data_IF_617823192591
#
_entry.id   IF_617823192591
#
_cell.length_a   1.000
_cell.length_b   1.000
_cell.length_c   1.000
_cell.angle_alpha   90.00
_cell.angle_beta   90.00
_cell.angle_gamma   90.00
#
_symmetry.space_group_name_H-M   'P 1'
#
loop_
_entity.id
_entity.type
_entity.pdbx_description
1 polymer ?
#
# COMPACT_ATOMS: atom_id res chain seq x y z
N UNK A 1 -17.98 3.94 27.53
CA UNK A 1 -18.08 3.86 25.71
C UNK A 1 -18.84 3.34 25.49
N UNK A 2 -19.97 4.65 25.00
CA UNK A 2 -21.03 4.00 24.10
C UNK A 2 -20.50 2.91 23.16
N UNK A 3 -20.44 1.23 23.54
CA UNK A 3 -20.24 0.35 22.36
C UNK A 3 -21.31 0.80 20.92
N UNK A 4 -22.23 0.90 21.01
CA UNK A 4 -23.45 0.67 20.34
C UNK A 4 -23.55 1.34 19.09
N UNK A 5 -22.56 2.37 18.54
CA UNK A 5 -22.37 3.01 17.43
C UNK A 5 -22.45 1.92 15.92
N UNK A 6 -23.74 1.83 15.50
CA UNK A 6 -23.87 1.27 14.55
C UNK A 6 -23.50 1.45 12.76
N UNK A 7 -22.51 1.16 12.14
CA UNK A 7 -22.43 1.50 10.36
C UNK A 7 -21.35 2.92 10.93
N UNK A 8 -21.36 3.63 9.29
CA UNK A 8 -20.67 4.67 9.81
C UNK A 8 -21.29 5.82 8.93
N UNK A 9 -22.44 5.96 9.10
CA UNK A 9 -23.46 6.87 8.18
C UNK A 9 -23.35 7.49 6.90
N UNK A 10 -24.59 7.64 6.03
CA UNK A 10 -24.65 7.60 4.73
C UNK A 10 -23.26 8.41 4.25
N UNK A 11 -23.32 9.89 4.65
CA UNK A 11 -22.04 10.70 4.08
C UNK A 11 -20.81 9.99 4.59
N UNK A 12 -20.36 9.80 5.45
CA UNK A 12 -19.22 8.48 5.90
C UNK A 12 -18.93 7.74 5.09
N UNK A 13 -19.90 6.92 4.57
CA UNK A 13 -19.94 5.95 3.40
C UNK A 13 -19.32 6.52 1.94
N UNK A 14 -20.08 7.94 1.89
CA UNK A 14 -19.72 8.45 0.33
C UNK A 14 -18.41 8.75 0.42
N UNK A 15 -17.60 9.21 1.87
CA UNK A 15 -16.15 9.48 2.31
C UNK A 15 -15.34 8.23 1.99
N UNK A 16 -15.91 7.46 2.48
CA UNK A 16 -15.00 5.77 2.21
C UNK A 16 -15.09 5.39 0.90
N UNK A 17 -16.21 5.29 0.27
CA UNK A 17 -16.25 5.59 -1.40
C UNK A 17 -15.20 6.01 -2.14
N UNK A 18 -14.88 7.38 -2.19
CA UNK A 18 -14.27 8.25 -2.17
C UNK A 18 -12.60 8.29 -2.08
N UNK A 19 -12.43 7.56 -0.77
CA UNK A 19 -10.99 7.24 -0.72
C UNK A 19 -10.86 5.77 -1.43
N UNK A 20 -11.82 4.90 -1.35
CA UNK A 20 -11.50 3.22 -2.40
C UNK A 20 -11.62 3.72 -3.79
N UNK A 21 -12.20 4.83 -4.27
CA UNK A 21 -12.29 5.30 -5.90
C UNK A 21 -10.50 5.89 -5.63
N UNK A 22 -10.17 6.20 -4.98
CA UNK A 22 -8.80 6.83 -5.32
C UNK A 22 -7.55 6.02 -4.95
N UNK A 23 -7.39 4.84 -4.18
CA UNK A 23 -6.95 3.70 -4.20
C UNK A 23 -7.32 2.93 -5.66
N UNK A 24 -8.07 2.71 -5.90
CA UNK A 24 -8.25 2.27 -7.23
C UNK A 24 -7.68 2.54 -8.43
N UNK A 25 -7.93 4.13 -8.81
CA UNK A 25 -7.22 4.88 -9.13
C UNK A 25 -5.55 4.81 -9.66
N UNK A 26 -4.86 4.52 -7.93
CA UNK A 26 -4.02 4.02 -7.87
C UNK A 26 -3.40 2.94 -8.32
N UNK A 27 -4.23 1.59 -8.14
CA UNK A 27 -4.08 0.46 -8.72
C UNK A 27 -4.10 0.34 -10.09
N UNK A 28 -5.12 0.85 -10.72
CA UNK A 28 -5.65 1.35 -12.20
C UNK A 28 -4.44 1.76 -12.82
N UNK A 29 -4.59 3.06 -12.59
CA UNK A 29 -3.31 4.02 -13.53
C UNK A 29 -1.60 3.78 -12.75
N UNK A 30 -1.37 3.53 -12.34
CA UNK A 30 0.07 3.19 -11.66
C UNK A 30 0.37 1.68 -11.89
N UNK A 31 -0.09 0.70 -11.09
CA UNK A 31 0.26 -0.75 -10.87
C UNK A 31 -0.16 -1.04 -12.15
N UNK A 32 -0.82 -1.58 -12.92
CA UNK A 32 -1.35 -2.24 -14.02
C UNK A 32 -0.31 -1.59 -15.44
N UNK A 33 -0.01 -0.46 -15.93
CA UNK A 33 0.98 -0.14 -16.26
C UNK A 33 1.88 -0.77 -16.11
N UNK A 34 2.91 -0.98 -14.73
CA UNK A 34 4.17 -1.91 -14.56
C UNK A 34 3.77 -3.67 -14.67
N UNK A 35 2.28 -3.83 -14.49
CA UNK A 35 2.51 -4.89 -13.71
C UNK A 35 2.51 -6.30 -15.55
N UNK A 36 1.51 -5.41 -16.41
CA UNK A 36 0.66 -6.11 -17.09
C UNK A 36 1.40 -5.18 -18.60
N UNK A 37 1.96 -4.37 -18.49
CA UNK A 37 1.69 -3.05 -20.31
C UNK A 37 3.26 -2.77 -20.61
N UNK A 38 4.13 -3.56 -19.07
CA UNK A 38 5.44 -2.96 -19.29
C UNK A 38 6.39 -3.15 -20.61
N UNK A 39 5.75 -4.18 -21.23
CA UNK A 39 6.17 -4.38 -23.05
C UNK A 39 5.93 -3.36 -23.62
N UNK A 40 4.74 -3.07 -23.59
CA UNK A 40 4.02 -2.16 -24.45
C UNK A 40 4.49 -0.97 -24.50
N UNK A 41 4.75 0.10 -22.91
CA UNK A 41 5.12 0.66 -22.36
C UNK A 41 6.33 1.19 -22.41
N UNK A 42 7.22 0.36 -22.02
CA UNK A 42 8.94 0.57 -22.31
C UNK A 42 9.71 -0.84 -23.59
N UNK A 43 9.75 -0.91 -24.80
CA UNK A 43 9.66 -1.82 -25.33
C UNK A 43 11.40 -2.13 -25.24
N UNK A 44 12.23 -1.62 -24.90
CA UNK A 44 13.38 -1.41 -24.53
C UNK A 44 13.72 -2.37 -23.32
N UNK A 45 13.31 -2.00 -22.01
CA UNK A 45 13.23 -2.32 -20.69
C UNK A 45 12.58 -3.12 -20.05
N UNK A 46 11.17 -2.88 -20.89
CA UNK A 46 10.00 -3.65 -20.32
C UNK A 46 9.14 -3.08 -18.80
N UNK A 47 8.98 -4.45 -18.16
CA UNK A 47 8.20 -4.46 -16.50
C UNK A 47 9.40 -3.34 -15.91
N UNK A 48 10.65 -3.28 -16.05
CA UNK A 48 12.01 -3.00 -15.43
C UNK A 48 11.92 -1.34 -15.31
N UNK A 49 11.69 -0.87 -16.52
CA UNK A 49 11.52 0.64 -17.31
C UNK A 49 10.82 0.68 -16.45
N UNK A 50 9.50 0.53 -16.99
CA UNK A 50 8.19 1.34 -15.86
C UNK A 50 8.08 1.29 -14.50
N UNK A 51 8.51 -0.03 -13.93
CA UNK A 51 8.91 -0.23 -12.15
C UNK A 51 10.13 0.85 -11.63
N UNK A 52 11.15 1.70 -12.29
CA UNK A 52 11.45 2.60 -12.09
C UNK A 52 11.04 4.00 -12.17
N UNK A 53 10.50 3.87 -13.19
CA UNK A 53 9.62 5.71 -12.84
C UNK A 53 8.93 5.55 -11.76
N UNK A 54 7.96 4.42 -11.48
CA UNK A 54 6.89 3.85 -10.66
C UNK A 54 8.00 4.59 -9.44
N UNK A 55 9.05 3.62 -8.91
CA UNK A 55 9.61 4.01 -7.80
C UNK A 55 10.27 5.09 -7.21
N UNK A 56 10.76 5.67 -8.63
CA UNK A 56 11.61 7.05 -7.94
C UNK A 56 10.20 8.12 -7.88
N UNK A 57 9.48 7.86 -8.61
CA UNK A 57 7.72 8.80 -8.13
C UNK A 57 7.51 8.36 -6.89
N UNK A 58 7.02 7.39 -6.47
CA UNK A 58 6.77 6.97 -5.05
C UNK A 58 7.73 7.34 -3.91
N UNK A 59 9.31 7.33 -4.42
CA UNK A 59 10.25 7.71 -3.03
C UNK A 59 10.38 9.26 -3.10
N UNK A 60 9.94 10.08 -4.35
CA UNK A 60 9.88 11.17 -3.90
C UNK A 60 8.65 11.78 -2.93
N UNK A 61 7.25 11.08 -3.61
CA UNK A 61 6.62 11.31 -3.27
C UNK A 61 6.30 11.15 -1.22
N UNK A 62 7.12 10.03 -0.98
CA UNK A 62 7.31 10.20 1.00
C UNK A 62 7.75 11.04 0.83
N UNK A 63 9.49 11.74 0.50
CA UNK A 63 9.89 12.62 0.59
C UNK A 63 8.94 13.73 1.19
N UNK A 64 8.39 14.33 -0.11
CA UNK A 64 7.36 15.51 -0.51
C UNK A 64 6.49 15.58 0.68
N UNK A 65 5.53 14.11 1.70
CA UNK A 65 4.64 14.10 2.45
C UNK A 65 5.74 14.47 3.67
N UNK A 66 6.63 13.56 4.09
CA UNK A 66 7.67 14.12 5.24
C UNK A 66 7.50 15.60 4.98
N UNK A 67 7.94 16.16 4.28
CA UNK A 67 8.48 17.73 4.25
C UNK A 67 7.26 18.69 4.04
N UNK A 68 5.83 17.92 3.65
CA UNK A 68 4.65 18.91 3.43
C UNK A 68 3.92 18.81 5.18
N UNK A 69 4.35 17.31 6.02
CA UNK A 69 3.56 17.24 7.23
C UNK A 69 3.31 18.56 8.20
N UNK A 70 4.76 18.89 8.16
CA UNK A 70 4.67 20.08 9.47
C UNK A 70 3.65 21.47 9.02
N UNK A 71 3.09 21.69 7.51
CA UNK A 71 2.37 22.64 7.09
C UNK A 71 1.07 22.44 6.90
N UNK A 72 0.77 21.53 7.21
CA UNK A 72 -0.60 20.40 6.84
C UNK A 72 -1.53 21.38 7.95
N UNK A 73 -1.11 21.60 8.95
CA UNK A 73 -2.13 22.17 10.10
C UNK A 73 -2.03 23.79 9.38
N UNK A 74 -1.56 24.28 9.02
CA UNK A 74 -1.98 25.85 8.53
C UNK A 74 -2.68 25.74 6.76
N UNK A 75 -3.10 24.73 6.88
CA UNK A 75 -3.84 24.39 5.15
C UNK A 75 -5.68 24.71 5.62
N UNK A 76 -5.96 25.37 5.39
CA UNK A 76 -7.56 26.37 5.89
C UNK A 76 -8.43 25.15 5.81
N UNK A 77 -8.34 24.12 5.10
CA UNK A 77 -9.47 22.85 4.02
C UNK A 77 -8.65 22.22 3.67
N UNK A 78 -8.80 20.64 4.04
CA UNK A 78 -8.33 19.81 3.35
C UNK A 78 -8.96 18.89 2.26
N UNK A 79 -10.61 19.08 2.50
CA UNK A 79 -11.06 18.94 1.53
C UNK A 79 -10.84 19.92 0.31
N UNK A 80 -10.96 20.48 0.25
CA UNK A 80 -10.53 21.43 -0.76
C UNK A 80 -9.15 20.80 -1.47
N UNK A 81 -8.17 20.99 -0.55
CA UNK A 81 -6.66 20.65 -1.20
C UNK A 81 -6.77 18.95 -1.73
N UNK A 82 -8.21 18.35 -1.10
CA UNK A 82 -7.84 16.83 -1.45
C UNK A 82 -8.99 16.91 -2.83
N UNK A 83 -9.47 17.66 -2.77
CA UNK A 83 -10.58 18.08 -4.57
C UNK A 83 -9.49 18.28 -5.49
N UNK A 84 -8.32 19.39 -5.20
CA UNK A 84 -7.21 20.08 -6.29
C UNK A 84 -6.64 18.64 -6.38
N UNK A 85 -6.46 18.44 -5.57
CA UNK A 85 -5.18 17.22 -6.25
C UNK A 85 -5.87 15.86 -6.92
N UNK A 86 -7.04 15.49 -6.35
CA UNK A 86 -7.64 14.38 -7.04
C UNK A 86 -7.86 15.04 -8.69
N UNK A 87 -8.31 16.15 -8.79
CA UNK A 87 -8.46 16.95 -9.87
C UNK A 87 -7.32 16.39 -10.92
N UNK A 88 -6.21 17.14 -10.70
CA UNK A 88 -4.94 16.82 -10.85
C UNK A 88 -4.26 15.77 -10.79
N UNK A 89 -4.92 14.63 -10.30
CA UNK A 89 -4.26 13.42 -10.52
C UNK A 89 -5.01 12.77 -11.95
N UNK A 90 -5.98 13.04 -11.88
CA UNK A 90 -7.08 12.70 -12.79
C UNK A 90 -6.92 13.07 -14.07
N UNK A 91 -6.18 14.26 -14.19
CA UNK A 91 -5.13 14.87 -15.43
C UNK A 91 -4.28 14.28 -15.66
N UNK A 92 -3.50 13.91 -15.24
CA UNK A 92 -2.62 12.77 -15.28
C UNK A 92 -2.60 11.27 -15.35
N UNK A 93 -3.58 10.87 -15.04
CA UNK A 93 -4.06 9.19 -15.54
C UNK A 93 -4.97 9.44 -16.80
N UNK A 94 -5.52 10.40 -16.95
CA UNK A 94 -5.94 10.67 -18.56
C UNK A 94 -4.66 10.93 -19.81
N UNK A 95 -3.63 10.89 -19.17
CA UNK A 95 -2.42 11.31 -19.68
C UNK A 95 -1.95 9.92 -20.26
N UNK A 96 -1.92 8.68 -18.55
CA UNK A 96 -1.61 7.72 -19.03
C UNK A 96 -2.52 6.73 -20.02
N UNK A 97 -3.31 7.32 -20.10
CA UNK A 97 -4.53 6.42 -20.37
C UNK A 97 -4.13 6.73 -22.54
N UNK A 98 -4.47 8.25 -22.12
CA UNK A 98 -4.14 8.66 -23.69
C UNK A 98 -2.82 8.90 -24.99
N UNK A 99 -1.91 9.02 -23.52
CA UNK A 99 -0.50 9.40 -24.60
C UNK A 99 -0.34 7.68 -24.96
N UNK A 100 0.67 7.74 -26.31
CA UNK A 100 1.05 6.77 -27.13
C UNK A 100 2.82 6.71 -26.01
N UNK A 101 3.02 5.47 -25.90
CA UNK A 101 4.75 5.32 -25.18
C UNK A 101 5.42 5.79 -25.69
N UNK A 102 6.56 6.21 -24.53
CA UNK A 102 7.19 7.45 -24.97
C UNK A 102 7.71 8.90 -23.87
N UNK A 103 7.96 9.68 -24.11
CA UNK A 103 8.61 10.69 -23.08
C UNK A 103 7.38 11.34 -22.57
N UNK A 104 6.67 11.61 -23.30
CA UNK A 104 5.42 12.23 -22.98
C UNK A 104 4.26 11.46 -21.90
N UNK A 105 4.50 9.96 -22.41
CA UNK A 105 3.99 9.23 -21.20
C UNK A 105 4.73 8.80 -19.98
N UNK A 106 5.99 8.57 -20.21
CA UNK A 106 7.11 8.86 -18.97
C UNK A 106 6.53 9.84 -18.01
N UNK A 107 6.63 11.07 -18.47
CA UNK A 107 6.19 12.07 -17.66
C UNK A 107 4.63 12.10 -17.05
N UNK A 108 4.00 11.90 -17.74
CA UNK A 108 2.61 11.24 -17.49
C UNK A 108 2.02 10.69 -16.32
N UNK A 109 3.22 9.38 -16.21
CA UNK A 109 3.06 8.71 -15.83
C UNK A 109 3.48 8.70 -14.72
N UNK A 110 5.46 9.54 -14.42
CA UNK A 110 5.64 10.11 -13.14
C UNK A 110 4.68 10.66 -12.17
N UNK A 111 3.87 11.55 -12.82
CA UNK A 111 3.26 12.53 -12.33
C UNK A 111 2.36 11.59 -11.70
N UNK A 112 1.28 11.07 -12.86
CA UNK A 112 0.45 10.41 -12.18
C UNK A 112 0.75 9.33 -10.95
N UNK A 113 1.58 8.62 -10.70
CA UNK A 113 1.98 7.50 -9.47
C UNK A 113 2.87 8.70 -8.46
N UNK A 114 3.02 9.49 -8.36
CA UNK A 114 3.50 11.19 -7.48
C UNK A 114 2.25 11.35 -7.37
N UNK A 115 1.13 12.12 -7.48
CA UNK A 115 0.12 12.75 -7.30
C UNK A 115 -0.98 11.84 -6.89
N UNK A 116 -1.40 10.62 -7.46
CA UNK A 116 -2.23 9.75 -6.90
C UNK A 116 -1.97 9.20 -5.71
N UNK A 117 -0.40 8.64 -5.67
CA UNK A 117 -0.07 8.37 -4.25
C UNK A 117 -0.94 9.04 -2.75
N UNK A 118 -0.28 10.68 -3.13
CA UNK A 118 0.17 11.44 -2.18
C UNK A 118 -1.57 12.03 -1.58
N UNK A 119 -2.80 11.92 -3.25
CA UNK A 119 -3.99 12.52 -3.28
C UNK A 119 -4.54 10.82 -2.18
N UNK A 120 -4.36 10.14 -2.64
CA UNK A 120 -5.17 8.63 -1.77
C UNK A 120 -4.67 8.52 -0.36
N UNK A 121 -3.36 8.59 -0.18
CA UNK A 121 -3.04 7.45 1.49
C UNK A 121 -2.32 9.26 2.21
N UNK A 122 -2.13 9.76 1.63
CA UNK A 122 -2.00 11.21 2.54
C UNK A 122 -3.00 12.14 2.70
N UNK A 123 -3.36 12.65 1.74
CA UNK A 123 -4.39 13.81 1.78
C UNK A 123 -5.99 13.24 2.31
N UNK A 124 -6.41 12.30 1.78
CA UNK A 124 -7.79 11.28 2.34
C UNK A 124 -7.42 11.02 3.02
N UNK A 125 -6.53 10.18 3.72
CA UNK A 125 -6.01 9.69 4.64
C UNK A 125 -6.50 10.84 6.06
N UNK A 126 -6.09 12.22 5.76
CA UNK A 126 -5.94 12.78 7.24
C UNK A 126 -7.93 13.78 7.02
N UNK A 127 -8.25 13.39 6.08
CA UNK A 127 -9.73 13.98 5.65
C UNK A 127 -10.71 12.74 6.35
N UNK A 128 -9.78 11.57 6.46
CA UNK A 128 -10.80 10.28 6.94
C UNK A 128 -10.37 10.81 8.69
N UNK A 129 -9.67 10.94 8.91
CA UNK A 129 -9.01 11.30 10.28
C UNK A 129 -9.57 12.59 10.75
N UNK A 130 -9.82 13.37 10.20
CA UNK A 130 -10.73 14.09 10.81
C UNK A 130 -12.65 13.56 10.64
N UNK A 131 -12.93 12.77 10.25
CA UNK A 131 -14.57 12.20 9.93
C UNK A 131 -14.62 11.06 11.23
N UNK A 132 -13.48 10.39 11.11
CA UNK A 132 -13.65 9.13 11.77
C UNK A 132 -11.99 8.92 12.66
N UNK A 133 -12.50 9.99 13.55
CA UNK A 133 -10.96 9.95 14.81
C UNK A 133 -10.67 8.91 15.61
N UNK A 134 -11.83 7.95 15.95
CA UNK A 134 -11.56 6.57 16.72
C UNK A 134 -11.51 5.81 16.42
N UNK A 135 -12.09 5.49 14.89
CA UNK A 135 -12.73 4.40 13.61
C UNK A 135 -11.52 4.77 12.31
N UNK A 136 -10.46 5.60 12.72
CA UNK A 136 -9.73 5.78 11.32
C UNK A 136 -9.48 4.54 10.66
N UNK A 137 -8.66 3.41 12.28
CA UNK A 137 -7.63 2.32 11.34
C UNK A 137 -8.85 1.36 10.92
N UNK A 138 -9.88 1.17 11.30
CA UNK A 138 -11.39 0.38 10.77
C UNK A 138 -11.51 1.04 9.23
N UNK A 139 -11.64 2.27 8.98
CA UNK A 139 -12.22 2.95 7.63
C UNK A 139 -10.66 2.66 6.76
N UNK A 140 -9.38 2.68 7.15
CA UNK A 140 -8.57 2.58 6.56
C UNK A 140 -8.41 1.25 6.05
N UNK A 141 -8.64 0.19 7.06
CA UNK A 141 -8.61 -1.49 6.53
C UNK A 141 -9.36 -1.39 5.29
N UNK A 142 -10.73 -1.08 5.71
CA UNK A 142 -12.06 -0.93 4.41
C UNK A 142 -11.56 -0.65 3.67
N UNK A 143 -11.18 0.72 3.06
CA UNK A 143 -10.91 1.25 1.98
C UNK A 143 -9.45 0.84 1.14
N UNK A 144 -8.93 -0.35 1.92
CA UNK A 144 -6.91 -1.12 1.27
C UNK A 144 -7.75 -1.96 0.41
N UNK A 145 -9.25 -2.31 0.80
CA UNK A 145 -9.66 -3.64 0.07
C UNK A 145 -9.60 -3.28 -1.52
N UNK A 146 -9.50 -2.01 -2.18
CA UNK A 146 -9.35 -1.63 -3.34
C UNK A 146 -8.24 -2.30 -3.83
N UNK A 147 -6.60 -2.59 -3.56
CA UNK A 147 -5.90 -3.32 -3.86
C UNK A 147 -6.01 -4.64 -4.54
N UNK A 148 -6.41 -5.59 -3.42
CA UNK A 148 -6.69 -6.80 -4.42
C UNK A 148 -8.25 -6.57 -5.25
N UNK A 149 -8.76 -5.89 -5.32
CA UNK A 149 -10.15 -5.57 -5.79
C UNK A 149 -9.72 -4.95 -7.27
N UNK A 150 -8.88 -4.61 -7.52
CA UNK A 150 -8.14 -3.40 -8.80
C UNK A 150 -7.24 -5.11 -9.69
N UNK A 151 -6.57 -5.21 -8.62
CA UNK A 151 -5.62 -6.68 -9.03
C UNK A 151 -6.80 -7.89 -9.77
N UNK A 152 -7.55 -7.95 -8.98
CA UNK A 152 -8.69 -8.94 -9.57
C UNK A 152 -9.33 -8.49 -10.71
N UNK A 153 -9.81 -7.44 -10.85
CA UNK A 153 -10.44 -6.89 -11.98
C UNK A 153 -9.36 -6.75 -13.10
N UNK A 154 -7.77 -6.95 -13.02
CA UNK A 154 -7.07 -6.37 -13.88
C UNK A 154 -6.75 -8.02 -15.33
N UNK A 155 -6.73 -8.83 -15.46
CA UNK A 155 -7.55 -10.24 -16.20
C UNK A 155 -8.80 -9.37 -16.88
N UNK A 156 -9.56 -9.05 -16.14
CA UNK A 156 -10.81 -9.19 -16.69
C UNK A 156 -10.85 -7.85 -18.09
N UNK A 157 -10.18 -6.88 -17.69
CA UNK A 157 -10.08 -5.44 -18.60
C UNK A 157 -8.91 -5.54 -19.44
N UNK A 158 -7.99 -5.90 -18.92
CA UNK A 158 -6.45 -6.23 -19.52
C UNK A 158 -5.65 -7.61 -20.04
N UNK A 159 -6.19 -8.68 -19.78
CA UNK A 159 -6.63 -9.80 -20.74
C UNK A 159 -5.77 -9.80 -21.88
N UNK A 160 -6.67 -9.25 -22.96
CA UNK A 160 -6.38 -9.35 -24.30
C UNK A 160 -5.03 -8.13 -24.18
N UNK A 161 -4.94 -7.31 -24.03
CA UNK A 161 -3.91 -6.48 -24.14
C UNK A 161 -2.70 -6.93 -23.75
N UNK A 162 -2.52 -7.84 -22.55
CA UNK A 162 -1.53 -8.68 -22.49
C UNK A 162 -0.98 -9.21 -22.72
N UNK A 163 -2.03 -10.08 -23.65
CA UNK A 163 -1.63 -11.12 -24.46
C UNK A 163 -1.39 -10.54 -25.98
N UNK A 164 -2.24 -9.68 -26.43
CA UNK A 164 -1.56 -8.86 -27.77
C UNK A 164 0.30 -8.40 -27.61
N UNK A 165 0.25 -7.94 -26.42
CA UNK A 165 1.57 -7.04 -25.74
C UNK A 165 2.62 -8.05 -26.15
N UNK A 166 2.42 -9.32 -25.18
CA UNK A 166 3.82 -10.18 -24.95
C UNK A 166 3.78 -10.46 -26.44
N UNK A 167 2.68 -11.35 -27.15
CA UNK A 167 2.85 -11.89 -27.95
C UNK A 167 3.67 -11.10 -29.64
N UNK A 168 3.22 -9.63 -29.76
CA UNK A 168 3.79 -8.73 -30.04
C UNK A 168 5.61 -8.83 -30.35
N UNK A 169 5.66 -8.38 -28.88
CA UNK A 169 7.16 -8.49 -28.17
C UNK A 169 8.08 -9.40 -28.76
N UNK A 170 7.42 -10.89 -28.13
CA UNK A 170 7.99 -11.96 -28.54
C UNK A 170 8.41 -12.19 -30.32
N UNK A 171 7.31 -11.35 -31.20
CA UNK A 171 7.75 -11.53 -32.33
C UNK A 171 8.65 -10.54 -32.45
N UNK A 172 9.26 -9.32 -31.79
CA UNK A 172 10.06 -8.21 -32.41
C UNK A 172 9.15 -7.36 -33.02
N UNK A 173 8.02 -7.17 -33.07
CA UNK A 173 6.94 -6.34 -33.57
C UNK A 173 7.87 -4.91 -33.28
N UNK A 174 7.63 -3.77 -34.64
CA UNK A 174 8.06 -2.56 -34.41
C UNK A 174 6.87 -1.59 -32.94
N UNK A 175 7.99 -0.84 -33.16
CA UNK A 175 6.97 0.10 -31.35
C UNK A 175 5.54 0.60 -32.78
N UNK A 176 5.38 0.90 -33.82
CA UNK A 176 4.79 1.68 -34.22
C UNK A 176 3.41 0.53 -34.78
N UNK A 177 3.62 -0.25 -34.70
CA UNK A 177 2.81 -1.62 -35.24
C UNK A 177 2.10 -1.86 -33.57
N UNK A 178 2.81 -2.04 -32.28
CA UNK A 178 2.34 -2.47 -31.41
C UNK A 178 1.60 -0.93 -31.16
N UNK A 179 2.05 0.23 -31.02
CA UNK A 179 0.95 1.37 -30.64
C UNK A 179 -0.40 1.58 -31.14
N UNK A 180 -0.41 0.81 -32.88
CA UNK A 180 -1.89 0.60 -33.66
C UNK A 180 -2.40 -0.25 -33.22
N UNK A 181 -1.73 -0.79 -32.43
CA UNK A 181 -3.10 -2.56 -32.48
C UNK A 181 -3.47 -2.15 -30.97
N UNK A 182 -2.05 -2.45 -30.35
CA UNK A 182 -2.47 -1.96 -28.31
C UNK A 182 -3.16 -0.74 -27.74
N UNK A 183 -3.42 0.35 -28.37
CA UNK A 183 -3.57 1.45 -28.25
C UNK A 183 -5.28 1.86 -27.87
N UNK A 184 -5.70 1.20 -29.14
CA UNK A 184 -7.17 1.82 -28.84
C UNK A 184 -7.74 0.14 -27.79
N UNK A 185 -7.01 -0.90 -27.30
CA UNK A 185 -7.63 -1.85 -26.74
C UNK A 185 -7.07 -1.38 -25.12
N UNK A 186 -6.06 -0.88 -24.66
CA UNK A 186 -5.41 -0.59 -23.67
C UNK A 186 -6.37 0.76 -22.56
N UNK A 187 -6.75 1.62 -24.00
CA UNK A 187 -7.90 3.07 -23.84
C UNK A 187 -9.06 2.80 -23.18
N UNK A 188 -9.50 1.42 -24.41
CA UNK A 188 -10.86 0.82 -24.10
C UNK A 188 -10.80 0.24 -22.20
N UNK A 189 -9.50 -0.44 -22.04
CA UNK A 189 -9.80 -1.09 -20.94
C UNK A 189 -9.73 -0.11 -19.86
N UNK A 190 -9.25 0.99 -19.74
CA UNK A 190 -8.77 2.14 -18.85
C UNK A 190 -9.95 3.25 -18.44
N UNK A 191 -10.54 3.32 -19.71
CA UNK A 191 -11.87 4.15 -19.63
C UNK A 191 -12.97 4.07 -18.66
N UNK A 192 -13.36 3.17 -17.97
CA UNK A 192 -14.56 3.44 -17.23
C UNK A 192 -14.05 2.95 -15.67
N UNK A 193 -12.75 2.93 -15.65
CA UNK A 193 -12.03 3.03 -14.51
C UNK A 193 -11.58 4.44 -14.26
N UNK A 194 -11.62 5.31 -14.74
CA UNK A 194 -11.34 6.77 -15.55
C UNK A 194 -12.66 7.55 -14.95
N UNK A 195 -14.02 7.30 -15.48
CA UNK A 195 -15.03 7.83 -15.99
C UNK A 195 -15.80 7.15 -14.34
N UNK A 196 -15.51 6.11 -13.28
CA UNK A 196 -16.12 6.18 -12.02
C UNK A 196 -14.67 6.71 -11.36
N UNK A 197 -14.19 6.98 -11.12
CA UNK A 197 -13.00 7.92 -10.60
C UNK A 197 -13.55 9.44 -10.64
N UNK A 198 -13.77 9.83 -11.46
CA UNK A 198 -13.75 11.12 -11.84
C UNK A 198 -15.44 11.94 -11.12
N UNK A 199 -16.34 10.48 -11.58
CA UNK A 199 -17.77 10.31 -10.59
C UNK A 199 -17.94 10.62 -9.47
N UNK A 200 -16.69 9.65 -9.05
CA UNK A 200 -16.25 9.86 -7.21
C UNK A 200 -15.82 10.79 -6.87
N UNK A 201 -15.18 11.92 -7.89
CA UNK A 201 -14.61 12.90 -7.12
C UNK A 201 -15.62 14.26 -7.78
N UNK A 202 -16.30 14.59 -8.42
CA UNK A 202 -17.46 15.16 -8.60
C UNK A 202 -18.59 14.23 -7.18
N UNK A 203 -19.37 13.89 -6.68
CA UNK A 203 -19.52 12.92 -5.60
C UNK A 203 -18.93 13.64 -4.53
N UNK A 204 -17.86 13.72 -4.72
CA UNK A 204 -16.76 14.44 -3.25
C UNK A 204 -17.19 15.85 -3.10
N UNK A 205 -17.46 16.45 -4.61
CA UNK A 205 -17.72 17.76 -4.20
C UNK A 205 -18.84 17.89 -3.84
N UNK A 206 -19.72 17.44 -4.07
CA UNK A 206 -21.62 17.81 -4.10
C UNK A 206 -21.20 17.07 -2.27
N UNK A 207 -20.96 16.19 -1.77
CA UNK A 207 -21.54 15.73 -0.82
C UNK A 207 -20.79 15.61 0.53
N UNK A 208 -19.26 16.07 0.43
CA UNK A 208 -18.06 15.69 1.50
C UNK A 208 -17.97 17.37 1.45
N UNK A 209 -17.41 17.35 2.57
CA UNK A 209 -17.05 18.95 3.47
C UNK A 209 -15.63 18.49 4.66
N UNK A 210 -14.76 19.05 4.91
CA UNK A 210 -13.72 19.19 5.79
C UNK A 210 -14.06 18.41 7.48
N UNK A 211 -15.44 18.78 7.42
CA UNK A 211 -16.01 17.87 9.16
C UNK A 211 -17.24 17.63 8.59
N UNK A 212 -17.79 16.24 9.43
CA UNK A 212 -19.29 16.08 9.19
C UNK A 212 -20.02 16.82 9.50
N UNK A 213 -19.88 17.58 10.42
CA UNK A 213 -20.95 18.69 11.20
C UNK A 213 -21.37 19.83 10.19
N UNK A 214 -20.56 20.16 9.08
CA UNK A 214 -20.76 20.41 7.62
C UNK A 214 -21.73 20.61 7.17
N UNK A 215 -22.14 19.45 6.93
CA UNK A 215 -23.09 18.68 6.06
C UNK A 215 -24.27 17.91 6.60
N UNK A 216 -24.41 17.88 8.11
CA UNK A 216 -25.43 17.39 9.10
C UNK A 216 -25.37 15.84 9.14
N UNK A 217 -23.62 15.55 9.82
CA UNK A 217 -23.28 14.16 9.94
C UNK A 217 -22.78 14.30 11.23
N UNK A 218 -22.00 13.22 11.45
CA UNK A 218 -21.76 12.90 13.33
C UNK A 218 -20.68 12.66 13.13
N UNK A 219 -19.29 12.99 14.13
CA UNK A 219 -17.90 12.29 13.62
C UNK A 219 -18.11 10.96 14.53
N UNK A 220 -17.36 9.68 13.94
CA UNK A 220 -17.35 8.43 13.93
C UNK A 220 -18.88 7.90 13.86
N UNK A 221 -19.94 8.42 13.23
CA UNK A 221 -21.69 8.61 13.18
C UNK A 221 -21.93 8.46 14.85
N UNK A 222 -21.46 9.03 15.73
CA UNK A 222 -21.52 9.28 17.26
C UNK A 222 -22.12 10.45 17.37
N UNK A 223 -23.31 10.60 18.12
CA UNK A 223 -24.08 11.86 17.83
C UNK A 223 -23.38 12.23 19.31
N UNK A 224 -22.58 11.69 20.33
CA UNK A 224 -21.95 12.23 21.52
C UNK A 224 -20.54 12.95 21.06
N UNK A 225 -20.27 12.77 19.96
CA UNK A 225 -18.47 12.84 19.84
C UNK A 225 -18.78 14.31 19.21
N UNK A 226 -18.17 15.47 20.06
CA UNK A 226 -18.60 16.96 19.50
C UNK A 226 -17.43 17.12 19.32
N UNK A 227 -17.42 18.13 18.29
CA UNK A 227 -16.20 18.83 17.51
C UNK A 227 -15.10 19.21 18.48
N UNK A 228 -15.33 19.70 19.62
CA UNK A 228 -14.41 19.80 21.10
C UNK A 228 -13.50 18.89 21.25
N UNK A 229 -14.51 18.05 21.54
CA UNK A 229 -13.90 16.60 22.11
C UNK A 229 -12.79 15.88 20.98
N UNK A 230 -12.69 16.25 19.76
CA UNK A 230 -12.06 15.75 18.44
C UNK A 230 -10.89 17.06 18.46
N UNK A 231 -10.92 18.09 18.16
CA UNK A 231 -9.84 19.00 18.92
C UNK A 231 -8.93 18.69 20.04
N UNK A 232 -9.71 18.39 21.02
CA UNK A 232 -8.51 18.01 22.15
C UNK A 232 -8.08 16.49 22.06
N UNK A 233 -8.42 15.89 20.96
CA UNK A 233 -7.94 14.88 20.56
C UNK A 233 -6.48 14.96 19.73
N UNK A 234 -6.92 15.65 18.69
CA UNK A 234 -5.76 16.52 17.59
C UNK A 234 -5.00 17.30 18.84
N UNK A 235 -5.06 17.99 19.70
CA UNK A 235 -4.06 18.73 20.49
C UNK A 235 -3.56 17.80 21.42
N UNK A 236 -3.57 17.10 22.04
CA UNK A 236 -3.47 16.30 22.89
C UNK A 236 -2.36 15.26 22.40
N UNK A 237 -2.47 14.98 20.74
CA UNK A 237 -1.62 14.04 20.04
C UNK A 237 -0.85 15.04 19.40
N UNK A 238 -0.88 16.47 19.01
CA UNK A 238 0.34 17.46 18.91
C UNK A 238 1.24 18.02 20.27
N UNK A 239 0.94 17.39 21.50
CA UNK A 239 1.71 18.03 22.27
C UNK A 239 2.14 16.97 22.59
N UNK A 240 1.73 15.35 22.93
CA UNK A 240 2.51 14.44 22.83
C UNK A 240 3.99 14.38 21.83
N UNK A 241 3.79 14.84 20.84
CA UNK A 241 4.73 14.92 19.60
C UNK A 241 5.99 16.20 20.06
N UNK A 242 5.32 16.80 21.17
CA UNK A 242 6.63 18.01 21.27
C UNK A 242 7.09 17.43 21.92
N UNK A 243 6.31 16.82 23.25
CA UNK A 243 7.07 16.39 24.74
C UNK A 243 7.32 15.13 24.72
N UNK A 244 7.32 13.98 23.64
CA UNK A 244 7.63 12.81 23.52
C UNK A 244 9.21 12.82 23.49
N UNK A 245 9.46 11.96 24.38
CA UNK A 245 11.36 11.48 24.71
C UNK A 245 11.71 10.60 23.66
N UNK A 246 11.10 9.89 22.79
CA UNK A 246 11.41 9.41 21.69
C UNK A 246 12.13 10.34 20.09
N UNK A 247 12.84 11.22 20.58
CA UNK A 247 13.36 12.01 19.34
C UNK A 247 14.00 11.16 18.01
N UNK A 248 13.81 11.55 16.63
CA UNK A 248 14.63 10.68 15.94
C UNK A 248 16.24 9.83 16.52
N UNK A 249 17.26 10.71 17.32
CA UNK A 249 18.47 10.32 17.53
C UNK A 249 17.73 8.84 19.10
N UNK A 250 17.11 8.68 19.41
CA UNK A 250 16.71 8.28 20.64
C UNK A 250 15.80 6.71 20.26
N UNK A 251 14.87 6.91 19.02
CA UNK A 251 14.40 5.75 18.47
C UNK A 251 15.63 5.26 17.40
N UNK A 252 15.90 5.69 16.67
CA UNK A 252 17.01 5.13 15.49
C UNK A 252 18.30 4.40 17.00
N UNK A 253 18.25 4.51 18.03
CA UNK A 253 19.20 4.32 18.48
C UNK A 253 18.83 2.83 19.61
N UNK A 254 17.44 2.82 19.50
CA UNK A 254 17.14 1.60 20.32
C UNK A 254 16.81 0.44 19.25
N UNK A 255 17.85 -0.92 19.61
CA UNK A 255 17.38 -2.20 18.44
C UNK A 255 15.83 -2.85 17.71
N UNK A 256 15.41 -2.46 18.89
CA UNK A 256 13.98 -3.04 18.76
C UNK A 256 13.13 -1.96 17.73
N UNK A 257 13.37 -1.03 17.69
CA UNK A 257 12.81 -0.12 16.68
C UNK A 257 12.89 -1.06 14.95
N UNK A 258 14.38 -1.17 15.11
CA UNK A 258 15.02 -2.03 13.57
C UNK A 258 14.26 -3.15 13.83
N UNK A 259 14.16 -4.10 14.64
CA UNK A 259 13.88 -5.48 14.75
C UNK A 259 12.00 -5.45 14.67
N UNK A 260 11.61 -4.53 14.54
CA UNK A 260 10.12 -4.15 14.20
C UNK A 260 9.69 -3.77 12.83
N UNK A 261 10.44 -2.90 12.40
CA UNK A 261 10.60 -1.42 11.35
C UNK A 261 10.95 -2.70 10.16
N UNK A 262 12.02 -3.34 10.26
CA UNK A 262 12.64 -4.02 9.07
C UNK A 262 11.86 -5.09 8.75
N UNK A 263 11.33 -5.66 9.19
CA UNK A 263 10.46 -7.10 9.30
C UNK A 263 9.19 -6.87 8.36
N UNK A 264 8.64 -5.70 9.10
CA UNK A 264 7.36 -4.85 8.76
C UNK A 264 7.89 -4.61 6.81
N UNK A 265 8.76 -3.87 6.78
CA UNK A 265 9.60 -3.42 5.53
C UNK A 265 9.56 -4.73 4.89
N UNK A 266 10.32 -5.56 4.86
CA UNK A 266 10.16 -6.99 3.85
C UNK A 266 8.85 -7.76 3.67
N UNK A 267 8.50 -7.85 4.54
CA UNK A 267 6.57 -7.91 4.48
C UNK A 267 6.04 -7.41 3.18
N UNK A 268 5.97 -5.97 3.50
CA UNK A 268 6.07 -5.55 2.33
C UNK A 268 6.37 -5.17 1.28
N UNK A 269 7.92 -5.25 0.97
CA UNK A 269 8.63 -5.94 -0.42
C UNK A 269 7.80 -7.14 -0.62
N UNK A 270 7.52 -8.15 0.32
CA UNK A 270 7.38 -8.78 -0.52
C UNK A 270 5.90 -9.40 -0.89
N UNK A 271 4.47 -8.35 -0.05
CA UNK A 271 3.64 -8.38 -0.71
C UNK A 271 3.31 -7.69 -1.45
N UNK A 272 3.37 -6.16 -1.84
CA UNK A 272 3.35 -5.45 -2.72
C UNK A 272 4.54 -5.53 -4.32
N UNK A 273 5.59 -5.96 -3.97
CA UNK A 273 6.57 -6.67 -4.81
C UNK A 273 5.64 -7.32 -5.77
N UNK A 274 5.32 -8.58 -5.01
CA UNK A 274 4.80 -9.92 -6.20
C UNK A 274 3.09 -9.31 -6.43
N UNK A 275 2.86 -8.38 -5.80
CA UNK A 275 1.20 -8.59 -6.34
C UNK A 275 1.70 -7.36 -7.65
N UNK A 276 2.78 -6.23 -7.55
CA UNK A 276 2.95 -5.72 -8.57
C UNK A 276 3.46 -6.63 -10.06
N UNK A 277 3.48 -7.55 -10.34
CA UNK A 277 4.11 -8.28 -10.60
C UNK A 277 3.20 -9.39 -10.90
N UNK A 278 2.45 -9.33 -10.20
CA UNK A 278 1.21 -11.13 -10.88
C UNK A 278 1.49 -11.57 -11.84
N UNK A 279 0.89 -10.65 -12.98
CA UNK A 279 1.20 -10.87 -14.65
C UNK A 279 2.10 -11.58 -14.97
N UNK A 280 3.09 -11.21 -14.43
CA UNK A 280 4.61 -11.56 -15.30
C UNK A 280 5.03 -13.11 -14.02
N UNK A 281 4.58 -12.88 -12.70
CA UNK A 281 4.87 -14.68 -11.91
C UNK A 281 3.97 -15.48 -12.74
N UNK A 282 2.67 -15.51 -13.20
CA UNK A 282 1.69 -16.60 -13.52
C UNK A 282 2.34 -16.79 -15.44
N UNK A 283 2.32 -15.74 -15.94
CA UNK A 283 2.84 -16.25 -17.54
C UNK A 283 4.26 -17.09 -16.92
N UNK A 284 5.30 -16.78 -16.57
CA UNK A 284 6.63 -17.04 -16.74
C UNK A 284 6.40 -18.82 -15.96
N UNK A 285 5.27 -18.88 -15.50
CA UNK A 285 4.78 -21.17 -15.21
C UNK A 285 3.87 -20.95 -16.70
N UNK A 286 3.46 -20.27 -18.08
CA UNK A 286 3.01 -20.48 -18.60
C UNK A 286 1.20 -20.77 -18.62
N UNK A 287 0.92 -19.64 -17.94
CA UNK A 287 -0.80 -19.47 -18.24
C UNK A 287 -0.72 -17.97 -18.95
N UNK A 288 -1.77 -18.62 -19.89
CA UNK A 288 -1.83 -17.72 -21.00
C UNK A 288 -2.90 -16.41 -20.43
N UNK A 289 -2.41 -15.33 -20.26
CA UNK A 289 -2.88 -14.23 -19.77
C UNK A 289 -4.28 -13.59 -20.55
N UNK A 290 -4.82 -14.52 -21.41
CA UNK A 290 -6.17 -14.04 -22.31
C UNK A 290 -6.99 -15.41 -21.57
N UNK A 291 -6.66 -16.47 -20.81
CA UNK A 291 -7.37 -17.44 -20.63
C UNK A 291 -8.37 -17.28 -19.01
N UNK A 292 -9.54 -18.05 -18.73
CA UNK A 292 -10.41 -17.89 -18.03
C UNK A 292 -9.72 -18.55 -16.75
N UNK A 293 -8.45 -19.04 -16.98
CA UNK A 293 -7.67 -19.55 -15.85
C UNK A 293 -7.21 -18.62 -14.93
N UNK A 294 -6.17 -17.63 -16.39
CA UNK A 294 -5.65 -16.10 -15.37
C UNK A 294 -6.62 -15.59 -14.57
N UNK A 295 -8.04 -14.95 -14.97
CA UNK A 295 -8.29 -14.42 -14.20
C UNK A 295 -8.98 -15.24 -12.94
N UNK A 296 -9.41 -16.83 -12.90
CA UNK A 296 -9.84 -17.56 -12.11
C UNK A 296 -8.21 -17.15 -10.92
N UNK A 297 -7.28 -17.42 -11.16
CA UNK A 297 -6.04 -17.93 -10.58
C UNK A 297 -5.45 -16.04 -9.72
N UNK A 298 -6.26 -14.62 -10.45
CA UNK A 298 -6.06 -13.52 -9.78
C UNK A 298 -7.19 -13.52 -9.22
N UNK A 299 -8.64 -13.97 -9.20
CA UNK A 299 -9.85 -13.49 -8.43
C UNK A 299 -9.64 -14.38 -6.85
N UNK A 300 -9.04 -15.99 -7.28
CA UNK A 300 -8.96 -16.52 -5.90
C UNK A 300 -7.80 -16.01 -5.06
N UNK A 301 -6.91 -15.43 -5.78
CA UNK A 301 -5.81 -14.96 -4.58
C UNK A 301 -6.28 -13.48 -4.38
N UNK A 302 -7.20 -12.98 -5.00
CA UNK A 302 -7.08 -11.31 -4.37
C UNK A 302 -8.68 -11.85 -3.17
N UNK A 303 -9.22 -12.80 -2.70
CA UNK A 303 -10.25 -13.20 -2.46
C UNK A 303 -9.08 -13.92 -1.02
N UNK A 304 -8.24 -14.44 -1.23
CA UNK A 304 -7.51 -14.94 0.01
C UNK A 304 -6.79 -13.61 0.12
N UNK A 305 -6.55 -12.57 0.03
CA UNK A 305 -5.83 -11.70 0.65
C UNK A 305 -6.62 -10.97 1.23
N UNK A 306 -7.90 -10.95 0.74
CA UNK A 306 -9.36 -10.08 1.47
C UNK A 306 -9.38 -10.93 2.95
N UNK A 307 -9.24 -12.55 3.01
CA UNK A 307 -10.20 -13.01 3.94
C UNK A 307 -8.59 -13.48 4.51
N UNK A 308 -7.51 -13.31 4.40
CA UNK A 308 -6.35 -13.49 5.29
C UNK A 308 -5.97 -12.03 5.87
N UNK A 309 -6.28 -11.07 5.46
CA UNK A 309 -6.06 -9.96 5.90
C UNK A 309 -6.73 -9.58 7.22
N UNK A 310 -8.30 -10.22 7.25
CA UNK A 310 -9.22 -9.85 8.00
C UNK A 310 -8.77 -10.81 9.64
N UNK A 311 -8.13 -12.26 9.24
CA UNK A 311 -7.90 -12.77 10.01
C UNK A 311 -6.47 -12.89 10.75
N UNK A 312 -5.77 -12.23 9.83
CA UNK A 312 -4.08 -12.10 10.59
C UNK A 312 -4.88 -10.48 11.71
N UNK A 313 -5.66 -9.63 11.14
CA UNK A 313 -5.85 -8.63 12.04
C UNK A 313 -6.76 -9.67 13.43
N UNK A 314 -7.62 -10.03 13.50
CA UNK A 314 -7.82 -10.60 14.50
C UNK A 314 -6.94 -11.15 15.67
N UNK A 315 -5.91 -12.26 14.67
CA UNK A 315 -4.51 -12.38 15.27
C UNK A 315 -4.79 -12.03 16.03
N UNK A 316 -4.01 -10.36 15.42
CA UNK A 316 -2.86 -9.53 15.34
C UNK A 316 -3.63 -9.11 17.16
N UNK A 317 -4.80 -8.68 17.21
CA UNK A 317 -5.66 -8.11 18.25
C UNK A 317 -5.76 -9.03 19.78
N UNK A 318 -5.39 -10.78 19.61
CA UNK A 318 -5.74 -11.62 20.27
C UNK A 318 -4.36 -12.24 21.41
N UNK A 319 -3.26 -12.26 20.07
CA UNK A 319 -2.11 -12.53 20.48
C UNK A 319 -1.10 -11.86 20.31
N UNK A 320 -1.50 -10.78 20.20
CA UNK A 320 -0.07 -9.00 19.68
C UNK A 320 0.21 -9.56 18.56
N UNK A 321 0.92 -8.26 18.35
CA UNK A 321 1.68 -7.77 16.85
C UNK A 321 2.62 -8.75 16.72
N UNK A 322 4.03 -9.07 17.40
CA UNK A 322 4.99 -10.03 17.06
C UNK A 322 4.96 -11.32 16.59
N UNK A 323 3.48 -11.92 17.54
CA UNK A 323 3.40 -13.45 17.17
C UNK A 323 1.88 -13.44 15.91
N UNK A 324 1.06 -12.11 16.24
CA UNK A 324 0.87 -12.40 14.62
C UNK A 324 1.82 -12.00 13.18
N UNK A 325 3.11 -11.11 13.44
CA UNK A 325 4.33 -11.42 12.73
C UNK A 325 4.75 -12.51 11.95
N UNK A 326 5.13 -13.32 13.11
CA UNK A 326 5.46 -14.32 12.71
C UNK A 326 4.75 -14.94 12.38
N UNK A 327 3.60 -15.16 12.52
CA UNK A 327 2.87 -16.58 11.68
C UNK A 327 2.53 -15.56 10.11
N UNK A 328 2.78 -14.66 10.31
CA UNK A 328 2.41 -14.05 8.65
C UNK A 328 4.15 -14.55 7.82
N UNK A 329 5.12 -14.11 8.35
CA UNK A 329 6.55 -14.20 8.32
C UNK A 329 7.12 -15.88 8.23
N UNK A 330 6.30 -16.61 8.62
CA UNK A 330 5.92 -18.09 8.27
C UNK A 330 5.79 -18.67 7.32
N UNK A 331 4.62 -18.17 6.73
CA UNK A 331 3.59 -18.05 5.75
C UNK A 331 4.60 -17.36 4.51
N UNK A 332 5.28 -15.97 4.69
CA UNK A 332 6.39 -15.12 3.34
C UNK A 332 7.24 -16.63 3.25
N UNK A 333 7.63 -17.30 4.13
CA UNK A 333 8.70 -18.73 3.95
C UNK A 333 8.37 -19.45 3.08
N UNK A 334 6.97 -19.77 3.82
CA UNK A 334 5.95 -20.98 3.18
C UNK A 334 5.74 -20.78 1.58
N UNK A 335 5.33 -19.73 1.61
CA UNK A 335 4.95 -19.11 0.15
C UNK A 335 6.66 -19.29 -0.96
N UNK A 336 7.51 -19.11 -0.20
CA UNK A 336 9.11 -18.50 -1.00
C UNK A 336 9.13 -20.23 -1.23
N UNK A 337 9.33 -20.62 -0.79
CA UNK A 337 9.96 -22.66 -1.05
C UNK A 337 8.83 -22.98 -2.09
N UNK A 338 7.48 -23.24 -1.68
CA UNK A 338 6.48 -23.52 -2.54
C UNK A 338 6.83 -22.88 -4.26
N UNK A 339 6.92 -21.87 -4.14
CA UNK A 339 6.56 -21.09 -5.78
C UNK A 339 8.42 -21.04 -5.98
N UNK A 340 9.47 -21.26 -5.21
CA UNK A 340 10.59 -21.19 -6.27
C UNK A 340 10.51 -23.14 -6.49
N UNK A 341 9.59 -23.59 -6.46
CA UNK A 341 9.77 -25.41 -7.03
C UNK A 341 9.33 -25.10 -8.36
N UNK A 342 8.95 -24.24 -8.83
CA UNK A 342 9.13 -23.33 -9.82
C UNK A 342 7.93 -24.45 -11.32
N UNK A 343 7.00 -25.43 -10.66
CA UNK A 343 5.75 -25.68 -11.60
C UNK A 343 4.66 -25.07 -11.17
N UNK A 344 3.72 -24.92 -12.14
CA UNK A 344 2.22 -24.01 -12.46
C UNK A 344 1.91 -24.20 -11.16
N UNK A 345 1.90 -25.28 -10.67
CA UNK A 345 0.61 -25.34 -9.55
C UNK A 345 1.76 -24.84 -8.11
N UNK A 346 2.57 -24.99 -7.90
CA UNK A 346 3.65 -24.60 -7.29
C UNK A 346 3.33 -22.97 -6.87
N UNK A 347 3.90 -22.68 -8.24
CA UNK A 347 3.59 -21.17 -8.54
C UNK A 347 2.43 -20.64 -8.02
N UNK A 348 1.11 -20.61 -8.43
CA UNK A 348 0.05 -20.84 -7.96
C UNK A 348 -0.14 -20.67 -6.45
N UNK A 349 0.28 -21.77 -5.91
CA UNK A 349 0.24 -22.11 -4.16
C UNK A 349 0.77 -21.36 -3.40
N UNK A 350 1.78 -21.04 -3.99
CA UNK A 350 2.98 -20.11 -3.53
C UNK A 350 2.17 -18.15 -3.37
N UNK A 351 1.73 -18.33 -4.63
CA UNK A 351 0.90 -16.68 -4.43
C UNK A 351 -0.04 -16.98 -4.01
N UNK A 352 -0.85 -17.59 -3.75
CA UNK A 352 -2.04 -17.84 -2.75
C UNK A 352 -1.71 -18.08 -1.56
N UNK A 353 -0.84 -18.38 -0.78
CA UNK A 353 0.12 -18.44 0.47
C UNK A 353 0.38 -16.71 0.77
N UNK A 354 0.65 -16.20 -0.04
CA UNK A 354 1.43 -14.94 -0.05
C UNK A 354 0.19 -14.33 0.38
N UNK A 355 -0.93 -14.44 -0.51
CA UNK A 355 -2.20 -13.79 -0.02
C UNK A 355 -2.74 -13.45 1.34
N UNK A 356 -2.49 -14.36 2.21
CA UNK A 356 -2.72 -14.79 3.08
C UNK A 356 -2.54 -13.42 3.93
N UNK A 357 -1.36 -13.20 4.18
CA UNK A 357 -0.53 -11.49 4.90
C UNK A 357 -0.57 -10.36 3.93
N UNK A 358 -0.83 -10.21 2.12
CA UNK A 358 -0.66 -9.34 1.23
C UNK A 358 -1.45 -7.68 1.98
N UNK A 359 -2.82 -7.80 2.88
CA UNK A 359 -3.48 -6.48 3.13
C UNK A 359 -3.04 -6.63 4.79
N UNK A 360 -2.60 -7.65 5.59
CA UNK A 360 -1.73 -7.08 6.87
C UNK A 360 -0.75 -7.09 6.96
N UNK A 361 0.35 -7.04 5.95
CA UNK A 361 1.44 -6.08 5.98
C UNK A 361 1.60 -4.75 6.07
N UNK A 362 0.79 -3.83 6.05
CA UNK A 362 0.85 -2.42 5.96
C UNK A 362 0.19 -1.84 7.95
N UNK A 363 -0.35 -2.95 8.46
CA UNK A 363 -1.18 -2.79 9.38
C UNK A 363 -0.23 -3.34 10.61
N UNK A 364 1.20 -3.95 10.64
CA UNK A 364 2.23 -4.20 11.24
C UNK A 364 2.82 -2.92 11.96
N UNK A 365 2.81 -2.28 11.15
CA UNK A 365 3.47 -0.65 11.26
C UNK A 365 3.17 0.42 12.43
N UNK A 366 1.53 0.27 12.11
CA UNK A 366 0.78 0.72 13.22
C UNK A 366 0.68 -0.07 14.57
N UNK A 367 0.24 -1.11 14.16
CA UNK A 367 0.07 -2.30 15.45
C UNK A 367 1.46 -2.76 16.01
N UNK A 368 2.82 -2.45 16.00
CA UNK A 368 3.39 -2.79 16.79
C UNK A 368 4.16 -1.45 17.59
N UNK A 369 3.72 -0.25 16.48
CA UNK A 369 4.03 1.12 17.38
C UNK A 369 3.08 0.79 18.48
N UNK A 370 1.89 1.04 18.22
CA UNK A 370 0.56 1.25 19.41
C UNK A 370 1.05 0.10 20.34
N UNK A 371 1.62 -0.65 20.24
CA UNK A 371 1.83 -1.92 21.11
C UNK A 371 2.72 -2.35 22.34
N UNK A 372 4.18 -1.48 21.89
CA UNK A 372 5.47 -1.80 22.45
C UNK A 372 5.67 -0.12 22.39
N UNK A 373 5.25 0.41 22.53
CA UNK A 373 5.54 2.08 23.07
C UNK A 373 4.30 2.78 23.62
N UNK A 374 4.31 4.14 24.37
CA UNK A 374 3.16 4.20 25.02
C UNK A 374 2.68 5.30 24.16
N UNK A 375 1.28 4.96 24.69
CA UNK A 375 0.34 5.89 23.87
C UNK A 375 0.11 6.94 23.17
N UNK A 376 1.01 7.85 24.32
CA UNK A 376 1.36 9.36 24.25
C UNK A 376 2.91 9.50 23.32
N UNK A 377 3.48 8.83 22.94
CA UNK A 377 4.76 8.59 21.96
C UNK A 377 4.47 7.54 20.92
N UNK A 378 3.33 6.74 20.92
CA UNK A 378 3.08 6.28 19.44
C UNK A 378 2.98 7.52 18.19
N UNK A 379 2.68 8.64 18.44
CA UNK A 379 2.59 9.57 17.40
C UNK A 379 4.10 9.94 16.68
N UNK A 380 5.10 9.98 17.46
CA UNK A 380 6.32 10.17 17.54
C UNK A 380 7.15 8.72 16.56
N UNK A 381 6.92 7.89 17.43
CA UNK A 381 7.37 6.72 16.99
C UNK A 381 6.95 5.84 15.62
N UNK A 382 5.84 6.09 15.35
CA UNK A 382 4.96 5.24 13.56
C UNK A 382 5.47 6.58 12.97
N UNK A 383 5.51 7.81 13.34
CA UNK A 383 5.94 8.32 12.69
C UNK A 383 7.06 8.43 11.77
N UNK A 384 8.36 7.30 12.48
CA UNK A 384 9.59 7.41 11.96
C UNK A 384 9.52 5.18 11.28
N UNK A 385 8.82 4.89 12.12
CA UNK A 385 8.54 3.14 11.76
C UNK A 385 8.00 3.06 10.46
N UNK A 386 6.67 4.26 10.05
CA UNK A 386 6.02 3.73 8.87
C UNK A 386 6.85 4.41 7.30
N UNK A 387 7.43 5.79 7.79
CA UNK A 387 7.99 6.30 6.12
C UNK A 387 9.40 5.07 6.17
N UNK A 388 9.79 4.39 7.08
CA UNK A 388 11.28 3.43 6.46
C UNK A 388 10.79 2.17 6.09
N UNK A 389 9.28 1.64 6.52
CA UNK A 389 8.97 0.49 5.60
C UNK A 389 8.23 0.89 4.56
N UNK A 390 7.58 2.27 4.11
CA UNK A 390 6.97 2.59 3.30
C UNK A 390 8.44 2.89 2.30
N UNK A 391 9.34 3.53 2.76
CA UNK A 391 10.58 3.65 1.71
C UNK A 391 10.68 2.28 0.96
N UNK A 392 11.01 0.83 1.95
CA UNK A 392 11.25 -0.45 1.55
C UNK A 392 10.26 -0.85 0.66
N UNK A 393 8.88 -0.82 0.98
CA UNK A 393 7.24 -0.96 0.20
C UNK A 393 7.52 -0.15 -1.39
N UNK A 394 8.15 1.16 -1.56
CA UNK A 394 8.02 1.81 -2.57
C UNK A 394 8.80 0.95 -3.54
N UNK A 395 10.68 0.82 -3.20
CA UNK A 395 10.96 -0.05 -4.24
C UNK A 395 10.88 -1.14 -4.03
N UNK A 396 9.86 -1.93 -3.93
CA UNK A 396 9.69 -3.20 -3.70
C UNK A 396 9.00 -3.57 -5.54
N UNK A 397 8.46 -2.80 -6.26
CA UNK A 397 8.12 -2.91 -7.46
C UNK A 397 9.58 -3.56 -8.55
N UNK A 398 10.02 -2.33 -8.33
CA UNK A 398 11.73 -2.10 -9.19
C UNK A 398 12.49 -3.70 -8.77
N UNK A 399 12.87 -4.37 -6.93
CA UNK A 399 13.01 -5.06 -6.87
C UNK A 399 12.83 -6.62 -7.50
N UNK A 400 11.62 -6.76 -7.30
CA UNK A 400 10.86 -7.99 -7.47
C UNK A 400 11.39 -7.96 -9.07
N UNK A 401 10.60 -7.07 -9.81
CA UNK A 401 11.08 -6.79 -11.31
C UNK A 401 12.14 -7.22 -11.70
N UNK A 402 13.05 -6.83 -10.94
CA UNK A 402 14.90 -6.99 -11.13
C UNK A 402 15.00 -8.19 -10.93
N UNK A 403 14.68 -8.68 -9.97
CA UNK A 403 14.88 -10.36 -9.82
C UNK A 403 14.37 -10.95 -11.10
N UNK A 404 13.03 -11.11 -11.28
CA UNK A 404 11.79 -11.88 -12.29
C UNK A 404 12.80 -11.87 -13.64
N UNK A 405 13.45 -10.48 -13.78
CA UNK A 405 13.84 -10.54 -15.32
C UNK A 405 15.77 -10.49 -15.03
N UNK A 406 16.35 -10.88 -14.06
CA UNK A 406 17.35 -10.84 -14.24
C UNK A 406 18.51 -11.85 -15.04
N UNK A 407 17.77 -13.08 -15.27
CA UNK A 407 18.63 -14.08 -15.88
C UNK A 407 17.77 -13.92 -17.89
N UNK A 408 17.19 -12.54 -18.23
CA UNK A 408 16.32 -12.26 -19.19
C UNK A 408 17.24 -12.35 -20.44
N UNK A 409 18.41 -12.66 -20.42
CA UNK A 409 19.41 -13.01 -21.73
C UNK A 409 19.41 -14.85 -22.05
N UNK A 410 19.32 -15.80 -21.01
CA UNK A 410 18.93 -16.86 -20.75
C UNK A 410 17.44 -17.18 -20.96
N UNK A 411 16.50 -16.47 -20.18
CA UNK A 411 15.39 -16.75 -20.74
C UNK A 411 14.60 -15.69 -22.31
N UNK A 412 15.27 -15.71 -22.92
CA UNK A 412 14.86 -15.29 -24.57
C UNK A 412 13.89 -13.78 -23.94
N UNK A 413 14.33 -13.00 -22.61
CA UNK A 413 13.43 -11.94 -22.37
C UNK A 413 12.51 -12.60 -21.81
N UNK A 414 11.80 -13.57 -21.40
CA UNK A 414 10.74 -13.83 -20.55
C UNK A 414 11.16 -13.69 -18.99
N UNK A 415 10.15 -13.57 -18.07
CA UNK A 415 10.30 -13.40 -17.19
C UNK A 415 10.55 -14.76 -16.19
N UNK A 416 11.56 -14.69 -15.06
CA UNK A 416 11.26 -15.75 -14.08
C UNK A 416 11.03 -15.64 -12.61
N UNK A 417 9.90 -16.44 -12.48
CA UNK A 417 9.54 -16.03 -10.65
C UNK A 417 10.19 -16.72 -10.25
N UNK A 418 11.25 -17.91 -10.16
CA UNK A 418 11.87 -18.11 -8.98
C UNK A 418 12.80 -17.19 -8.32
N UNK A 419 13.67 -16.30 -8.99
CA UNK A 419 14.77 -15.54 -7.91
C UNK A 419 13.68 -15.14 -6.86
N UNK A 420 12.34 -14.52 -7.31
CA UNK A 420 11.58 -13.75 -6.34
C UNK A 420 11.19 -13.88 -5.42
N UNK A 421 10.35 -15.40 -5.67
CA UNK A 421 10.45 -16.74 -4.53
C UNK A 421 11.78 -16.66 -3.68
N UNK A 422 12.92 -16.92 -4.22
CA UNK A 422 13.58 -17.03 -3.43
C UNK A 422 14.21 -15.62 -2.50
N UNK A 423 14.23 -14.63 -3.37
CA UNK A 423 13.79 -13.41 -2.02
C UNK A 423 12.87 -13.53 -1.45
N UNK A 424 11.29 -14.17 -1.16
CA UNK A 424 10.83 -13.94 0.03
C UNK A 424 11.25 -15.18 1.08
N UNK A 425 11.44 -15.83 0.39
CA UNK A 425 12.34 -17.23 1.35
C UNK A 425 12.97 -16.38 2.05
N UNK A 426 14.44 -15.85 1.54
CA UNK A 426 15.84 -15.54 2.33
C UNK A 426 15.01 -14.07 3.19
N UNK A 427 14.48 -13.20 2.35
CA UNK A 427 13.73 -12.22 3.24
C UNK A 427 12.88 -12.68 4.75
N UNK A 428 12.17 -13.40 4.46
CA UNK A 428 11.38 -14.08 5.59
C UNK A 428 11.97 -14.94 6.58
N UNK A 429 12.70 -15.40 6.32
CA UNK A 429 14.41 -16.08 7.18
C UNK A 429 14.92 -14.97 8.20
N UNK A 430 15.55 -14.06 7.13
CA UNK A 430 15.72 -12.58 7.90
C UNK A 430 14.80 -12.24 9.46
N UNK A 431 13.93 -12.55 8.34
CA UNK A 431 12.35 -11.30 9.51
C UNK A 431 11.98 -11.90 10.48
N UNK A 432 12.03 -13.31 10.38
CA UNK A 432 12.11 -14.35 11.81
C UNK A 432 13.16 -14.49 12.92
N UNK A 433 14.50 -14.25 12.14
CA UNK A 433 15.34 -14.12 12.90
C UNK A 433 15.55 -12.86 13.65
N UNK A 434 15.16 -11.56 13.18
CA UNK A 434 14.55 -10.38 13.59
C UNK A 434 13.83 -10.06 14.67
N UNK A 435 12.74 -10.95 14.62
CA UNK A 435 11.76 -11.12 15.54
C UNK A 435 11.53 -11.51 16.85
N UNK A 436 12.79 -12.92 16.37
CA UNK A 436 13.22 -13.58 17.71
C UNK A 436 14.13 -12.40 18.75
N UNK A 437 14.65 -12.28 17.85
CA UNK A 437 15.71 -11.00 18.65
C UNK A 437 14.75 -9.78 19.46
N UNK A 438 13.90 -9.64 18.74
CA UNK A 438 12.98 -8.45 19.82
C UNK A 438 12.62 -8.92 20.92
N UNK A 439 12.72 -7.71 22.15
CA UNK A 439 12.07 -8.17 23.42
C UNK A 439 11.59 -6.78 23.72
N UNK A 440 10.54 -6.61 24.26
CA UNK A 440 9.44 -5.75 24.84
C UNK A 440 9.99 -4.71 25.79
N UNK A 441 10.51 -6.49 26.77
CA UNK A 441 11.37 -5.56 27.83
C UNK A 441 12.57 -4.75 28.01
N UNK A 442 13.11 -4.59 26.51
CA UNK A 442 14.13 -3.77 26.31
C UNK A 442 13.75 -2.32 25.50
N UNK A 443 12.53 -2.19 25.24
CA UNK A 443 11.88 -0.79 24.85
C UNK A 443 11.74 -0.45 26.08
N UNK A 444 11.14 -1.10 27.10
CA UNK A 444 10.57 -0.77 28.46
C UNK A 444 11.85 0.14 29.19
N UNK A 445 13.27 -0.50 29.19
CA UNK A 445 14.22 -0.28 29.32
C UNK A 445 14.74 1.21 28.78
N UNK A 446 14.75 1.41 27.49
CA UNK A 446 15.30 2.65 26.65
C UNK A 446 13.83 3.82 26.96
N UNK A 447 13.11 3.02 27.42
CA UNK A 447 12.04 4.29 27.55
C UNK A 447 11.98 4.77 29.33
N UNK A 448 12.83 4.25 30.45
CA UNK A 448 12.27 4.55 31.30
C UNK A 448 14.17 5.35 31.23
N UNK A 449 15.37 5.04 30.56
CA UNK A 449 16.31 5.79 30.78
C UNK A 449 16.22 7.04 30.00
N UNK A 450 15.23 6.88 29.13
CA UNK A 450 15.19 8.37 28.40
C UNK A 450 13.96 9.60 29.08
N UNK A 451 13.39 8.42 29.93
CA UNK A 451 12.42 9.42 30.61
C UNK A 451 13.14 10.22 32.02
N UNK A 452 13.99 9.11 31.99
CA UNK A 452 14.14 9.60 33.54
C UNK A 452 15.49 10.75 33.39
N UNK A 453 16.40 10.70 32.26
CA UNK A 453 17.03 11.62 31.37
C UNK A 453 16.06 13.23 31.37
N UNK A 454 14.75 13.07 30.66
CA UNK A 454 13.98 13.93 30.83
C UNK A 454 13.34 14.67 32.34
N UNK A 455 13.41 14.04 33.20
CA UNK A 455 12.62 14.38 34.72
C UNK A 455 11.28 13.78 34.21
N UNK A 456 10.84 12.60 33.73
CA UNK A 456 9.73 12.59 33.41
C UNK A 456 9.05 11.50 34.40
N UNK A 457 7.78 11.37 34.70
CA UNK A 457 7.80 10.16 36.06
C UNK A 457 7.88 8.62 35.35
N UNK A 458 8.47 7.92 35.76
CA UNK A 458 9.16 6.37 35.29
C UNK A 458 7.28 5.67 36.05
N UNK A 459 6.16 5.89 35.65
CA UNK A 459 5.38 4.91 36.08
C UNK A 459 5.01 3.66 35.07
N UNK A 460 3.97 2.68 35.64
CA UNK A 460 4.06 1.21 35.23
C UNK A 460 3.27 1.23 34.25
N UNK A 461 2.93 2.48 33.08
CA UNK A 461 2.15 1.93 32.22
C UNK A 461 2.75 1.57 30.96
N UNK A 462 2.70 0.07 31.01
CA UNK A 462 3.07 -0.73 30.21
C UNK A 462 3.47 -0.08 28.75
N UNK A 463 4.67 -0.85 28.42
CA UNK A 463 5.34 -0.72 27.03
C UNK A 463 4.65 -2.47 26.81
N UNK A 464 3.76 -3.07 26.05
CA UNK A 464 2.71 -4.58 25.67
C UNK A 464 1.70 -4.35 26.73
N UNK A 465 0.79 -4.05 25.78
CA UNK A 465 -0.26 -4.79 26.31
C UNK A 465 -0.32 -6.04 25.87
N UNK A 466 -0.68 -7.10 26.29
CA UNK A 466 -0.63 -8.42 26.10
C UNK A 466 0.59 -9.11 25.53
#
# INVERSE_FOLDING_TARGET
MNQNVKGFGARGWILMIYQFLAYLAMVVFTNWPMNALGSYYDPVNGTQGVAKIYTIAACVGVVLQVIASPFIGKIKSIYRLSIVMGIISMVSCFGVMMCTPGTLWNVCYFFACLLVIIWSTFIIGILIGQWFPRRKGTVMGLVTIAFPVGNALMGIFLGEAIGMSMGMAAQGAPMEAMVAALGPVVQKAFMPFFIIVCVGVVLAILLIKDFPEMVGAYRDNDKSMTPEMAQAMTQFEVENRKTSVWGLGHTLACPDFWLIAVPAGFMLVGSVGMMTQTTNIFVSVGIDPTSAKFDMVLMVNSVIAIVGSWLLGIIDTKIGCRKSMIIAVIAMIISGIVGAMGSQIAVIAGMWILGIFMGASSNYTVSGSVQYWRIEDFPTVFGKVNPLANLMNNMAPLVIASLMFMNAAQTHGQPDAGPAFIFLLVAGVVSLILLFLFKPARVKKFDDKYRAKAGKPLDDVLVGRK
#
